data_IF_499964075765
#
_entry.id   IF_499964075765
#
_cell.length_a   1.000
_cell.length_b   1.000
_cell.length_c   1.000
_cell.angle_alpha   90.00
_cell.angle_beta   90.00
_cell.angle_gamma   90.00
#
_symmetry.space_group_name_H-M   'P 1'
#
loop_
_entity.id
_entity.type
_entity.pdbx_description
1 polymer ?
#
# COMPACT_ATOMS: atom_id res chain seq x y z
N UNK A 1 -7.09 18.70 14.88
CA UNK A 1 -7.86 17.91 13.75
C UNK A 1 -8.07 16.70 14.41
N UNK A 2 -9.17 16.52 14.15
CA UNK A 2 -10.12 15.43 15.10
C UNK A 2 -9.46 14.21 14.49
N UNK A 3 -9.41 13.19 15.25
CA UNK A 3 -9.08 11.50 14.95
C UNK A 3 -9.59 11.09 14.44
N UNK A 4 -8.85 11.35 13.15
CA UNK A 4 -9.25 10.93 11.11
C UNK A 4 -8.36 9.35 11.41
N UNK A 5 -9.35 8.50 11.36
CA UNK A 5 -8.03 6.93 11.66
C UNK A 5 -8.24 6.32 10.23
N UNK A 6 -7.06 6.13 9.95
CA UNK A 6 -6.88 5.20 8.68
C UNK A 6 -7.21 3.82 8.52
N UNK A 7 -8.11 3.55 8.04
CA UNK A 7 -9.30 2.30 7.65
C UNK A 7 -8.70 1.59 6.18
N UNK A 8 -8.88 0.06 6.59
CA UNK A 8 -9.09 -0.82 4.85
C UNK A 8 -10.20 -0.06 4.17
N UNK A 9 -10.39 0.38 2.85
CA UNK A 9 -11.33 0.23 2.42
C UNK A 9 -12.48 -0.41 2.50
N UNK A 10 -13.51 -0.56 2.67
CA UNK A 10 -14.74 -1.05 3.34
C UNK A 10 -15.34 -1.54 1.34
N UNK A 11 -15.09 -0.92 0.17
CA UNK A 11 -15.43 -1.04 -0.67
C UNK A 11 -14.49 -1.94 -1.76
N UNK A 12 -13.15 -1.95 -1.60
CA UNK A 12 -12.45 -3.01 -2.46
C UNK A 12 -11.45 -3.81 -1.32
N UNK A 13 -11.83 -3.74 -0.51
CA UNK A 13 -10.91 -4.30 0.98
C UNK A 13 -9.49 -4.41 0.58
N UNK A 14 -9.17 -3.35 -0.39
CA UNK A 14 -7.37 -3.05 -0.55
C UNK A 14 -7.05 -3.35 -1.78
N UNK A 15 -7.88 -4.18 -2.40
CA UNK A 15 -7.32 -5.26 -3.53
C UNK A 15 -7.64 -4.18 -4.81
N UNK A 16 -8.55 -3.26 -5.00
CA UNK A 16 -8.90 -2.66 -6.05
C UNK A 16 -9.72 -3.39 -6.88
N UNK A 17 -9.98 -3.18 -8.10
CA UNK A 17 -10.81 -3.61 -9.23
C UNK A 17 -10.54 -4.19 -10.66
N UNK A 18 -10.71 -4.95 -11.10
CA UNK A 18 -10.56 -5.96 -12.16
C UNK A 18 -11.61 -5.78 -12.78
N UNK A 19 -12.23 -5.15 -14.18
CA UNK A 19 -13.47 -5.37 -14.87
C UNK A 19 -13.31 -6.83 -15.70
N UNK A 20 -14.73 -6.94 -16.53
CA UNK A 20 -15.05 -8.61 -16.99
C UNK A 20 -13.91 -8.06 -18.54
N UNK A 21 -13.02 -6.86 -18.98
CA UNK A 21 -12.37 -7.18 -19.87
C UNK A 21 -10.91 -6.98 -19.60
N UNK A 22 -10.12 -6.91 -18.25
CA UNK A 22 -9.03 -7.31 -17.40
C UNK A 22 -8.29 -6.13 -16.94
N UNK A 23 -9.33 -5.15 -17.74
CA UNK A 23 -8.86 -4.35 -17.25
C UNK A 23 -9.16 -3.16 -16.11
N UNK A 24 -7.56 -2.66 -15.08
CA UNK A 24 -7.54 -2.51 -13.48
C UNK A 24 -8.36 -1.14 -13.76
N UNK A 25 -9.09 -0.94 -12.80
CA UNK A 25 -9.80 0.20 -12.54
C UNK A 25 -9.68 0.82 -10.84
N UNK A 26 -9.41 2.00 -10.59
CA UNK A 26 -9.58 2.83 -9.63
C UNK A 26 -10.73 2.07 -8.51
N UNK A 27 -10.83 1.62 -7.29
CA UNK A 27 -11.99 2.02 -6.94
C UNK A 27 -12.27 3.55 -6.57
N UNK A 28 -13.40 3.36 -7.10
CA UNK A 28 -13.89 4.70 -7.21
C UNK A 28 -14.29 5.52 -5.77
N UNK A 29 -14.17 4.51 -4.35
CA UNK A 29 -14.57 5.10 -3.21
C UNK A 29 -13.19 5.33 -2.59
N UNK A 30 -12.23 4.63 -2.78
CA UNK A 30 -10.88 5.31 -2.05
C UNK A 30 -10.08 5.60 -2.72
N UNK A 31 -10.18 6.31 -4.43
CA UNK A 31 -9.33 6.72 -5.32
C UNK A 31 -8.75 5.67 -5.58
N UNK A 32 -8.23 4.32 -5.34
CA UNK A 32 -7.52 3.08 -5.75
C UNK A 32 -5.98 3.04 -4.49
N UNK A 33 -6.24 4.38 -3.77
CA UNK A 33 -5.15 3.83 -2.48
C UNK A 33 -5.58 2.83 -1.85
N UNK A 34 -6.89 1.98 -1.84
CA UNK A 34 -6.77 0.75 -0.76
C UNK A 34 -7.48 1.09 0.65
N UNK A 35 -7.09 2.28 0.71
CA UNK A 35 -7.56 2.93 2.28
C UNK A 35 -8.62 4.65 2.59
N UNK A 36 -9.34 4.37 3.26
CA UNK A 36 -10.01 5.19 3.65
C UNK A 36 -9.95 6.08 4.99
N UNK A 37 -10.23 7.33 5.30
CA UNK A 37 -10.02 8.44 6.77
C UNK A 37 -11.40 7.72 7.34
N UNK A 38 -11.17 7.25 8.27
CA UNK A 38 -13.17 6.85 9.17
C UNK A 38 -13.07 8.46 9.93
N UNK A 39 -13.98 9.12 9.63
CA UNK A 39 -13.94 10.22 10.74
C UNK A 39 -14.92 9.87 12.11
N UNK A 40 -15.23 10.54 13.22
CA UNK A 40 -16.21 10.98 14.53
C UNK A 40 -17.09 9.66 14.52
N UNK A 41 -18.10 9.89 13.31
CA UNK A 41 -19.67 9.65 12.80
C UNK A 41 -19.45 8.28 12.09
N UNK A 42 -18.48 8.24 12.24
CA UNK A 42 -17.81 6.67 11.28
C UNK A 42 -17.44 6.45 10.24
N UNK A 43 -17.85 7.70 9.01
CA UNK A 43 -17.88 8.14 7.93
C UNK A 43 -16.64 7.62 6.99
N UNK A 44 -16.60 7.20 6.16
CA UNK A 44 -15.66 6.80 5.57
C UNK A 44 -15.23 7.66 4.11
N UNK A 45 -14.35 8.13 4.24
CA UNK A 45 -13.85 8.98 3.25
C UNK A 45 -12.50 9.47 2.28
N UNK A 46 -12.15 9.29 1.12
CA UNK A 46 -10.94 9.27 0.62
C UNK A 46 -9.96 10.24 1.08
N UNK A 47 -8.66 9.32 0.96
CA UNK A 47 -7.44 10.10 1.77
C UNK A 47 -7.32 11.18 1.05
N UNK A 48 -7.36 12.56 0.92
CA UNK A 48 -6.94 13.62 -0.10
C UNK A 48 -5.62 13.07 -0.63
N UNK A 49 -4.98 14.08 -1.63
CA UNK A 49 -3.56 13.49 -1.97
C UNK A 49 -2.85 14.68 -1.19
N UNK A 50 -2.98 15.88 -1.23
CA UNK A 50 -2.01 16.44 -0.02
C UNK A 50 -1.97 16.06 1.25
N UNK A 51 -2.22 15.01 1.52
CA UNK A 51 -2.06 14.12 2.76
C UNK A 51 -1.10 13.00 2.61
N UNK A 52 -1.44 12.79 1.69
CA UNK A 52 -0.23 11.23 1.18
C UNK A 52 1.18 11.32 1.85
N UNK A 53 1.57 12.79 1.69
CA UNK A 53 3.08 12.79 2.07
C UNK A 53 3.34 12.44 3.92
N UNK A 54 2.03 12.74 4.18
CA UNK A 54 1.64 13.14 5.83
C UNK A 54 1.85 11.70 6.56
N UNK A 55 1.29 10.74 5.59
CA UNK A 55 0.38 9.55 6.19
C UNK A 55 1.16 8.74 5.97
N UNK A 56 1.78 8.74 5.03
CA UNK A 56 2.72 7.74 3.95
C UNK A 56 3.48 6.73 4.70
N UNK A 57 4.27 6.67 6.13
CA UNK A 57 5.00 5.83 6.71
C UNK A 57 3.57 4.79 7.60
N UNK A 58 2.54 5.76 7.92
CA UNK A 58 1.21 4.86 8.37
C UNK A 58 0.87 3.78 7.48
N UNK A 59 0.63 4.44 6.08
CA UNK A 59 -0.29 3.47 4.61
C UNK A 59 0.97 2.17 4.70
N UNK A 60 2.31 2.52 4.82
CA UNK A 60 3.50 1.36 4.38
C UNK A 60 3.11 0.28 5.64
N UNK A 61 3.10 0.62 7.03
CA UNK A 61 3.19 0.38 7.76
C UNK A 61 1.69 -1.04 8.21
N UNK A 62 0.64 -0.19 7.69
CA UNK A 62 -0.83 -0.88 7.18
C UNK A 62 -0.24 -1.90 5.98
N UNK A 63 0.08 -2.16 4.89
CA UNK A 63 0.44 -2.49 3.82
C UNK A 63 1.37 -3.94 4.08
N UNK A 64 2.66 -3.49 4.75
CA UNK A 64 3.46 -4.18 5.47
C UNK A 64 2.61 -5.76 6.13
N UNK A 65 1.77 -5.03 7.25
CA UNK A 65 0.64 -5.96 7.92
C UNK A 65 -0.11 -6.64 7.32
N UNK A 66 -0.79 -6.15 6.13
CA UNK A 66 -1.75 -6.60 5.60
C UNK A 66 -1.19 -7.78 4.53
N UNK A 67 0.32 -7.63 4.09
CA UNK A 67 1.16 -8.34 3.28
C UNK A 67 1.33 -9.64 4.40
N UNK A 68 1.42 -9.62 5.42
CA UNK A 68 1.97 -10.52 6.74
C UNK A 68 0.57 -11.42 6.72
N UNK A 69 -0.61 -10.83 6.75
CA UNK A 69 -1.86 -11.12 6.92
C UNK A 69 -2.17 -12.27 5.87
N UNK A 70 -1.82 -12.08 4.28
CA UNK A 70 -1.72 -12.81 3.48
C UNK A 70 -0.47 -13.82 3.32
N UNK A 71 0.15 -13.82 4.16
CA UNK A 71 0.98 -15.29 4.38
C UNK A 71 2.67 -14.57 4.18
N UNK A 72 2.85 -13.62 3.82
CA UNK A 72 3.87 -12.43 2.92
C UNK A 72 5.08 -12.40 4.29
N UNK A 73 6.49 -13.51 4.14
CA UNK A 73 7.18 -13.51 5.52
C UNK A 73 8.44 -12.59 5.30
N UNK A 74 8.58 -11.86 4.13
CA UNK A 74 9.78 -11.43 3.24
C UNK A 74 9.49 -9.84 4.31
N UNK A 75 10.97 -9.48 4.18
CA UNK A 75 10.90 -8.08 4.63
C UNK A 75 11.94 -6.73 3.16
N UNK A 76 11.55 -5.91 3.27
CA UNK A 76 12.09 -4.94 2.90
C UNK A 76 13.66 -5.29 3.04
N UNK A 77 14.00 -5.18 1.50
CA UNK A 77 15.84 -4.83 1.36
C UNK A 77 16.14 -3.85 0.60
N UNK A 78 17.51 -3.08 1.12
CA UNK A 78 18.12 -2.25 0.39
C UNK A 78 18.35 -2.84 -0.81
N UNK A 79 18.68 -2.09 -1.84
CA UNK A 79 19.03 -2.74 -3.49
C UNK A 79 20.39 -3.44 -2.84
N UNK A 80 20.99 -2.94 -2.48
CA UNK A 80 22.87 -3.70 -2.24
C UNK A 80 22.55 -5.00 -1.13
N UNK A 81 21.24 -5.28 -0.60
CA UNK A 81 21.34 -6.47 -0.16
C UNK A 81 20.20 -7.55 -0.52
N UNK A 82 19.88 -7.42 -1.76
CA UNK A 82 19.34 -7.90 -2.58
C UNK A 82 20.31 -9.02 -3.19
N UNK A 83 20.31 -10.24 -3.05
CA UNK A 83 21.36 -10.89 -3.50
C UNK A 83 21.39 -11.51 -5.04
N UNK A 84 20.30 -10.78 -5.65
CA UNK A 84 19.88 -11.26 -7.12
C UNK A 84 20.67 -10.04 -7.70
N UNK A 85 21.11 -9.10 -7.45
CA UNK A 85 21.77 -7.69 -7.78
C UNK A 85 23.42 -8.29 -7.63
N UNK A 86 23.50 -9.20 -6.37
CA UNK A 86 25.48 -9.70 -6.48
C UNK A 86 25.37 -10.39 -7.61
N UNK A 87 24.56 -11.21 -8.04
CA UNK A 87 25.23 -12.59 -9.13
C UNK A 87 25.47 -11.52 -10.65
N UNK A 88 25.52 -10.65 -10.94
CA UNK A 88 25.90 -10.11 -11.81
C UNK A 88 27.36 -9.14 -11.85
N UNK A 89 27.87 -9.25 -10.79
CA UNK A 89 29.12 -8.62 -10.93
C UNK A 89 30.58 -9.89 -11.03
N UNK A 90 30.87 -10.12 -12.23
CA UNK A 90 31.80 -10.77 -12.55
C UNK A 90 33.04 -11.01 -11.83
N UNK A 91 34.15 -11.45 -11.42
CA UNK A 91 35.56 -11.79 -10.58
C UNK A 91 36.65 -11.08 -11.26
N UNK A 92 36.37 -9.79 -12.54
CA UNK A 92 36.84 -9.21 -13.11
C UNK A 92 37.39 -7.92 -12.92
N UNK A 93 37.07 -7.14 -12.14
CA UNK A 93 37.43 -5.82 -11.92
C UNK A 93 37.56 -5.93 -9.85
N UNK A 94 38.55 -6.87 -9.24
CA UNK A 94 38.98 -6.08 -7.89
C UNK A 94 40.43 -5.56 -7.84
#
# INVERSE_FOLDING_TARGET
MADMKIVRCISCDGYGWEDDEGDVRDCAWCDGTGYTYRDSDGIDHPIPAEDYGKIADELEQLEMQRMRELGYTGTAKNPEDQEIRKQNQSPDEA
#
